data_IF_119551596366
#
_entry.id   IF_119551596366
#
_cell.length_a   1.000
_cell.length_b   1.000
_cell.length_c   1.000
_cell.angle_alpha   90.00
_cell.angle_beta   90.00
_cell.angle_gamma   90.00
#
_symmetry.space_group_name_H-M   'P 1'
#
loop_
_entity.id
_entity.type
_entity.pdbx_description
1 polymer ?
#
# COMPACT_ATOMS: atom_id res chain seq x y z
N UNK A 1 24.96 -61.01 16.43
CA UNK A 1 24.69 -60.02 16.52
C UNK A 1 23.17 -59.84 16.84
N UNK A 2 23.04 -59.53 18.26
CA UNK A 2 21.71 -59.72 19.42
C UNK A 2 20.59 -59.07 18.77
N UNK A 3 19.35 -59.14 18.81
CA UNK A 3 18.24 -57.76 18.50
C UNK A 3 18.25 -56.87 19.09
N UNK A 4 19.14 -56.47 20.39
CA UNK A 4 19.39 -55.03 21.20
C UNK A 4 20.48 -54.18 20.17
N UNK A 5 21.33 -54.71 19.47
CA UNK A 5 22.03 -53.72 18.87
C UNK A 5 21.53 -52.89 17.76
N UNK A 6 20.33 -53.43 16.99
CA UNK A 6 19.57 -52.88 16.06
C UNK A 6 18.76 -51.93 16.85
N UNK A 7 18.38 -52.01 17.86
CA UNK A 7 17.45 -50.76 18.05
C UNK A 7 18.07 -49.46 18.59
N UNK A 8 19.41 -49.61 18.97
CA UNK A 8 20.63 -48.69 19.45
C UNK A 8 21.30 -48.02 18.12
N UNK A 9 21.35 -48.74 16.53
CA UNK A 9 21.14 -47.85 15.35
C UNK A 9 19.94 -47.21 14.89
N UNK A 10 18.95 -47.94 15.25
CA UNK A 10 17.69 -46.93 14.68
C UNK A 10 17.24 -45.78 15.65
N UNK A 11 17.98 -45.86 16.97
CA UNK A 11 17.73 -44.44 17.85
C UNK A 11 18.55 -43.50 17.53
N UNK A 12 19.74 -43.79 17.01
CA UNK A 12 20.79 -43.07 16.10
C UNK A 12 20.17 -42.21 14.79
N UNK A 13 19.04 -42.57 14.48
CA UNK A 13 18.79 -42.17 12.90
C UNK A 13 17.68 -41.45 13.34
N UNK A 14 16.63 -41.00 14.53
CA UNK A 14 16.02 -40.29 14.75
C UNK A 14 16.03 -38.72 15.43
N UNK A 15 17.67 -38.77 15.67
CA UNK A 15 18.46 -37.26 16.15
C UNK A 15 18.68 -36.30 14.65
N UNK A 16 18.97 -36.80 13.54
CA UNK A 16 18.39 -35.86 12.59
C UNK A 16 17.29 -34.87 12.62
N UNK A 17 18.09 -33.84 13.80
CA UNK A 17 17.12 -32.56 14.12
C UNK A 17 16.56 -31.92 13.15
N UNK A 18 15.38 -32.23 12.31
CA UNK A 18 15.64 -31.17 11.63
C UNK A 18 16.30 -29.86 12.08
N UNK A 19 17.37 -29.66 11.05
CA UNK A 19 17.49 -28.32 11.06
C UNK A 19 16.83 -27.30 10.74
N UNK A 20 15.81 -26.74 11.20
CA UNK A 20 15.09 -25.62 10.55
C UNK A 20 16.11 -24.55 10.58
N UNK A 21 16.87 -24.44 9.11
CA UNK A 21 17.35 -23.51 8.26
C UNK A 21 16.04 -22.18 8.28
N UNK A 22 15.42 -21.54 9.19
CA UNK A 22 14.88 -20.09 9.21
C UNK A 22 15.81 -19.57 7.83
N UNK A 23 15.31 -19.55 6.74
CA UNK A 23 15.97 -18.49 6.01
C UNK A 23 16.13 -17.04 6.24
N UNK A 24 17.18 -16.58 7.94
CA UNK A 24 17.69 -15.13 8.07
C UNK A 24 17.90 -14.42 6.51
N UNK A 25 17.23 -13.31 7.01
CA UNK A 25 17.90 -12.25 5.83
C UNK A 25 19.05 -11.50 6.15
N UNK A 26 20.21 -10.81 6.15
CA UNK A 26 21.23 -10.72 5.67
C UNK A 26 20.86 -8.90 5.86
N UNK A 27 20.57 -8.14 6.54
CA UNK A 27 19.98 -6.65 6.49
C UNK A 27 21.19 -6.01 5.67
N UNK A 28 22.49 -6.20 6.06
CA UNK A 28 23.69 -5.65 5.68
C UNK A 28 23.61 -5.58 4.17
N UNK A 29 23.02 -6.75 3.23
CA UNK A 29 22.56 -7.00 1.38
C UNK A 29 21.75 -6.00 1.22
N UNK A 30 21.07 -5.37 1.88
CA UNK A 30 19.17 -4.83 2.12
C UNK A 30 19.42 -2.83 1.66
N UNK A 31 18.43 -2.08 1.02
CA UNK A 31 18.50 -0.77 1.11
C UNK A 31 18.15 -0.64 2.79
N UNK A 32 17.83 -1.65 3.56
CA UNK A 32 16.96 -1.37 4.91
C UNK A 32 18.05 -1.59 6.25
N UNK A 33 17.62 -0.86 7.03
CA UNK A 33 19.10 -1.09 8.11
C UNK A 33 18.33 -2.44 8.97
N UNK A 34 17.02 -2.62 9.03
CA UNK A 34 16.20 -3.50 9.73
C UNK A 34 14.49 -3.85 9.07
N UNK A 35 13.91 -4.54 9.47
CA UNK A 35 12.00 -4.76 9.58
C UNK A 35 11.59 -3.50 9.56
N UNK A 36 12.26 -2.56 10.83
CA UNK A 36 11.06 -1.29 11.22
C UNK A 36 11.53 -0.11 10.09
N UNK A 37 12.99 -0.08 9.74
CA UNK A 37 13.25 0.55 8.58
C UNK A 37 11.99 0.21 7.19
N UNK A 38 11.80 -0.86 7.18
CA UNK A 38 11.35 -1.45 5.85
C UNK A 38 9.77 -1.31 5.85
N UNK A 39 9.37 -1.43 7.16
CA UNK A 39 7.83 -1.34 7.41
C UNK A 39 7.38 0.53 7.24
N UNK A 40 8.67 1.02 7.71
CA UNK A 40 8.41 2.80 7.82
C UNK A 40 8.47 2.97 6.41
N UNK A 41 9.17 2.19 5.41
CA UNK A 41 9.43 2.28 3.43
C UNK A 41 7.84 2.53 3.37
N UNK A 42 7.30 1.18 3.65
CA UNK A 42 5.85 0.59 3.10
C UNK A 42 4.88 1.48 3.71
N UNK A 43 4.95 2.03 5.14
CA UNK A 43 3.77 3.50 5.61
C UNK A 43 3.72 4.57 4.82
N UNK A 44 5.30 4.77 3.88
CA UNK A 44 4.89 5.57 2.85
C UNK A 44 3.99 5.82 1.87
N UNK A 45 3.50 4.57 1.78
CA UNK A 45 2.44 4.46 0.76
C UNK A 45 0.86 4.45 1.48
N UNK A 46 0.70 4.60 2.45
CA UNK A 46 -0.56 5.10 3.37
C UNK A 46 -1.19 5.66 2.15
N UNK A 47 -2.42 5.46 2.37
CA UNK A 47 -4.01 6.17 1.40
C UNK A 47 -3.38 5.88 0.12
N UNK A 48 -2.40 5.71 -0.63
CA UNK A 48 -2.24 5.53 -2.00
C UNK A 48 -3.75 4.38 -2.51
N UNK A 49 -4.07 4.91 -3.91
CA UNK A 49 -5.58 4.29 -4.03
C UNK A 49 -5.17 2.64 -4.56
N UNK A 50 -6.67 1.51 -4.11
CA UNK A 50 -6.26 0.16 -4.62
C UNK A 50 -7.07 0.64 -6.29
N UNK A 51 -6.13 -0.29 -6.50
CA UNK A 51 -6.27 -1.22 -7.94
C UNK A 51 -6.00 -2.57 -8.38
N UNK A 52 -7.08 -2.95 -8.76
CA UNK A 52 -7.19 -4.39 -9.63
C UNK A 52 -5.92 -4.40 -10.15
N UNK A 53 -4.84 -5.56 -10.34
CA UNK A 53 -3.43 -5.80 -11.09
C UNK A 53 -2.79 -4.68 -10.56
N UNK A 54 -2.72 -3.63 -9.24
CA UNK A 54 -1.81 -2.60 -9.29
C UNK A 54 -0.68 -3.27 -8.76
N UNK A 55 0.87 -3.14 -9.12
CA UNK A 55 1.78 -3.31 -8.95
C UNK A 55 2.94 -2.14 -7.91
N UNK A 56 2.37 -1.03 -8.10
CA UNK A 56 2.77 0.56 -7.62
C UNK A 56 3.51 1.28 -8.63
N UNK A 57 3.75 2.04 -8.45
CA UNK A 57 4.34 2.34 -6.44
C UNK A 57 3.07 3.44 -6.51
N UNK A 58 2.28 4.08 -7.60
CA UNK A 58 1.33 4.67 -7.22
C UNK A 58 -0.67 4.36 -6.67
N UNK A 59 -0.47 3.15 -7.24
CA UNK A 59 -1.38 2.44 -7.20
C UNK A 59 -1.65 0.89 -6.99
N UNK A 60 -2.26 0.09 -5.83
CA UNK A 60 -1.88 -1.16 -5.51
C UNK A 60 -3.20 -2.08 -5.29
N UNK A 61 -2.99 -3.02 -5.77
CA UNK A 61 -3.91 -4.51 -5.34
C UNK A 61 -2.96 -4.98 -4.18
N UNK A 62 -3.81 -5.82 -3.21
CA UNK A 62 -3.53 -6.20 -2.15
C UNK A 62 -1.95 -7.07 -2.37
N UNK A 63 -2.16 -8.32 -3.14
CA UNK A 63 -0.68 -9.02 -3.33
C UNK A 63 0.40 -8.46 -4.20
N UNK A 64 -0.21 -7.32 -5.15
CA UNK A 64 0.60 -6.75 -5.59
C UNK A 64 1.44 -5.47 -4.81
N UNK A 65 0.82 -5.05 -3.89
CA UNK A 65 1.39 -4.28 -2.49
C UNK A 65 2.33 -5.21 -2.04
N UNK A 66 2.13 -6.39 -1.21
CA UNK A 66 3.07 -7.14 -0.70
C UNK A 66 4.34 -7.73 -1.87
N UNK A 67 3.84 -8.00 -2.43
CA UNK A 67 4.59 -8.15 -3.81
C UNK A 67 5.98 -6.84 -3.97
N UNK A 68 5.17 -5.59 -4.21
CA UNK A 68 6.06 -4.46 -4.23
C UNK A 68 7.20 -4.64 -2.61
N UNK A 69 6.88 -4.66 -1.81
CA UNK A 69 7.40 -4.21 -0.59
C UNK A 69 8.28 -5.94 -0.76
N UNK A 70 8.51 -7.19 -0.90
CA UNK A 70 9.25 -8.22 -0.70
C UNK A 70 10.08 -7.83 -2.31
N UNK A 71 9.66 -7.61 -3.04
CA UNK A 71 10.83 -7.29 -4.17
C UNK A 71 11.71 -5.67 -3.73
N UNK A 72 11.96 -5.23 -2.78
CA UNK A 72 12.89 -4.04 -2.09
C UNK A 72 13.60 -5.13 -1.13
N UNK A 73 13.34 -6.32 -1.24
CA UNK A 73 14.11 -7.36 -0.09
C UNK A 73 14.68 -8.09 -1.02
N UNK A 74 14.90 -8.26 -2.57
CA UNK A 74 15.07 -9.04 -3.84
C UNK A 74 14.19 -10.28 -3.79
N UNK A 75 12.99 -10.43 -3.10
CA UNK A 75 12.39 -11.85 -3.32
C UNK A 75 10.96 -11.39 -4.05
N UNK A 76 11.32 -12.15 -5.57
CA UNK A 76 10.14 -12.28 -5.99
C UNK A 76 9.02 -13.15 -5.69
N UNK A 77 7.28 -12.20 -5.02
CA UNK A 77 6.48 -13.06 -4.89
C UNK A 77 5.43 -13.05 -5.76
N UNK A 78 4.63 -13.96 -6.55
CA UNK A 78 3.68 -13.87 -7.59
C UNK A 78 2.64 -12.68 -7.31
N UNK A 79 2.08 -12.30 -8.22
CA UNK A 79 0.86 -11.35 -8.09
C UNK A 79 -0.32 -11.72 -7.60
N UNK A 80 -0.34 -13.29 -7.40
CA UNK A 80 -1.92 -13.86 -6.72
C UNK A 80 -1.37 -13.86 -5.35
N UNK A 81 -2.93 -13.50 -4.76
CA UNK A 81 -2.71 -13.51 -3.13
C UNK A 81 -2.92 -14.82 -2.39
N UNK A 82 -3.61 -15.71 -3.04
CA UNK A 82 -3.29 -17.50 -2.80
C UNK A 82 -2.26 -18.15 -3.73
N UNK A 83 -0.99 -17.67 -4.30
CA UNK A 83 0.12 -18.49 -4.87
C UNK A 83 1.14 -17.77 -3.74
N UNK A 84 1.06 -16.65 -3.30
CA UNK A 84 1.70 -15.59 -2.12
C UNK A 84 1.31 -16.53 -0.74
N UNK A 85 0.81 -17.27 -0.75
CA UNK A 85 0.00 -18.24 0.78
C UNK A 85 0.75 -19.57 0.22
N UNK A 86 1.40 -20.08 -0.65
CA UNK A 86 2.35 -21.11 -1.06
C UNK A 86 3.70 -21.01 -0.67
N UNK A 87 4.37 -19.66 -0.33
CA UNK A 87 5.71 -19.73 -0.37
C UNK A 87 5.75 -19.42 1.25
N UNK A 88 7.06 -19.70 1.45
CA UNK A 88 7.91 -19.44 3.10
C UNK A 88 7.03 -20.36 3.72
N UNK A 89 7.24 -20.72 5.18
CA UNK A 89 7.08 -21.29 6.03
C UNK A 89 5.38 -21.00 6.82
N UNK A 90 5.17 -22.11 6.96
CA UNK A 90 3.45 -21.62 7.95
C UNK A 90 3.54 -21.47 9.24
N UNK A 91 3.28 -20.08 9.71
CA UNK A 91 3.44 -19.47 10.67
C UNK A 91 1.43 -19.47 11.47
N UNK A 92 1.96 -20.06 12.93
CA UNK A 92 1.15 -20.17 13.85
C UNK A 92 0.47 -18.88 14.16
N UNK A 93 -0.95 -18.28 14.16
CA UNK A 93 -1.55 -17.00 14.39
C UNK A 93 -0.62 -16.12 15.29
N UNK A 94 -0.38 -17.62 16.48
CA UNK A 94 0.37 -16.67 18.17
C UNK A 94 1.39 -16.40 17.64
N UNK A 95 2.06 -16.71 16.76
CA UNK A 95 3.52 -16.85 16.59
C UNK A 95 3.68 -15.89 15.43
N UNK A 96 2.93 -15.38 14.70
CA UNK A 96 3.51 -14.25 13.71
C UNK A 96 4.35 -12.82 14.68
N UNK A 97 4.96 -12.22 13.36
CA UNK A 97 6.43 -11.08 13.76
C UNK A 97 5.74 -10.18 12.72
N UNK A 98 6.57 -9.08 12.62
CA UNK A 98 6.80 -8.16 11.76
C UNK A 98 7.30 -8.43 10.59
N UNK A 99 6.69 -8.61 9.47
CA UNK A 99 7.43 -8.54 8.03
C UNK A 99 6.80 -10.07 7.53
N UNK A 100 5.80 -10.82 8.49
CA UNK A 100 4.95 -11.58 7.92
C UNK A 100 4.23 -11.94 7.39
N UNK A 101 3.49 -12.08 6.46
CA UNK A 101 2.33 -12.30 5.45
C UNK A 101 1.32 -12.92 5.81
N UNK A 102 0.24 -12.29 6.24
CA UNK A 102 -0.93 -13.00 6.62
C UNK A 102 -2.15 -12.65 5.67
N UNK A 103 -3.17 -14.23 5.76
CA UNK A 103 -3.84 -14.39 4.06
C UNK A 103 -5.35 -14.19 4.65
N UNK A 104 -5.77 -14.03 4.40
CA UNK A 104 -7.59 -13.97 4.83
C UNK A 104 -8.74 -14.32 3.29
N UNK A 105 -9.64 -14.81 4.07
CA UNK A 105 -11.26 -15.08 2.56
C UNK A 105 -11.06 -14.25 2.11
N UNK A 106 -11.46 -14.82 0.56
CA UNK A 106 -12.43 -13.46 -0.10
C UNK A 106 -13.92 -13.54 -0.16
N UNK A 107 -14.22 -12.73 -0.72
CA UNK A 107 -15.53 -12.09 -0.96
C UNK A 107 -16.36 -13.73 -0.86
N UNK A 108 -15.76 -14.73 -2.10
CA UNK A 108 -16.74 -15.68 -2.82
C UNK A 108 -16.53 -16.94 -1.98
N UNK A 109 -15.62 -17.07 -0.48
CA UNK A 109 -15.99 -18.66 0.22
C UNK A 109 -14.77 -18.45 0.83
N UNK A 110 -14.47 -19.80 1.02
CA UNK A 110 -13.51 -20.00 2.24
C UNK A 110 -12.02 -19.90 1.42
N UNK A 111 -12.13 -19.54 0.15
CA UNK A 111 -10.52 -19.54 -0.19
C UNK A 111 -9.73 -17.93 -0.33
N UNK A 112 -8.46 -18.17 -0.18
CA UNK A 112 -7.57 -17.02 0.14
C UNK A 112 -8.11 -15.72 -1.18
N UNK A 113 -8.42 -14.92 -0.32
CA UNK A 113 -8.75 -13.98 -1.64
C UNK A 113 -7.80 -12.10 -0.92
N UNK A 114 -7.24 -12.12 0.14
CA UNK A 114 -6.58 -11.23 0.63
C UNK A 114 -5.50 -11.35 1.27
N UNK A 115 -4.51 -10.50 1.52
CA UNK A 115 -2.90 -10.74 2.06
C UNK A 115 -2.78 -9.01 2.13
N UNK A 116 -1.83 -9.45 3.61
CA UNK A 116 -1.14 -7.94 4.20
C UNK A 116 0.13 -8.62 4.74
N UNK A 117 0.79 -7.24 5.52
CA UNK A 117 1.91 -7.27 6.30
C UNK A 117 2.00 -7.13 7.19
N UNK A 118 2.03 -8.44 8.96
CA UNK A 118 2.37 -8.19 10.00
C UNK A 118 3.46 -6.40 9.95
N UNK A 119 3.05 -6.00 10.48
CA UNK A 119 3.78 -4.36 10.91
C UNK A 119 4.45 -4.38 12.97
N UNK A 120 3.33 -4.97 13.51
CA UNK A 120 3.39 -4.63 14.70
C UNK A 120 2.85 -6.08 15.68
N UNK A 121 3.00 -6.70 16.47
CA UNK A 121 2.77 -7.69 17.22
C UNK A 121 2.54 -7.25 18.89
N UNK A 122 1.31 -7.78 19.49
CA UNK A 122 1.46 -7.68 20.86
C UNK A 122 1.15 -9.51 21.32
N UNK A 123 1.21 -9.19 22.33
CA UNK A 123 0.76 -10.93 23.11
C UNK A 123 0.04 -11.89 22.39
N UNK A 124 -1.35 -11.27 21.82
CA UNK A 124 -2.56 -12.09 21.60
C UNK A 124 -2.85 -11.88 20.15
N UNK A 125 -2.65 -10.19 19.56
CA UNK A 125 -2.95 -9.85 18.33
C UNK A 125 -2.03 -9.53 17.38
N UNK A 126 -2.08 -8.54 16.57
CA UNK A 126 -1.31 -8.41 15.28
C UNK A 126 -2.38 -7.21 14.99
N UNK A 127 -0.91 -6.08 14.02
CA UNK A 127 -1.29 -4.56 13.23
C UNK A 127 -0.95 -5.26 11.93
N UNK A 128 -1.44 -5.26 10.58
CA UNK A 128 -1.02 -5.12 9.28
C UNK A 128 -1.49 -4.17 8.35
N UNK A 129 -0.35 -4.10 7.73
CA UNK A 129 -0.78 -2.96 6.28
C UNK A 129 -1.00 -3.69 4.85
N UNK A 130 -1.75 -3.69 4.62
CA UNK A 130 -2.42 -4.08 3.40
C UNK A 130 -3.08 -2.67 1.95
N UNK A 131 -3.60 -3.41 1.21
CA UNK A 131 -4.23 -2.63 -0.24
C UNK A 131 -6.38 -2.98 0.19
N UNK A 132 -7.00 -2.09 1.02
CA UNK A 132 -8.17 -2.16 1.03
C UNK A 132 -8.55 -1.57 -0.21
N UNK A 133 -9.78 -2.59 -0.67
CA UNK A 133 -10.48 -1.82 -1.88
C UNK A 133 -11.27 -0.32 -1.55
N UNK A 134 -11.54 -0.17 -0.21
CA UNK A 134 -12.24 1.45 0.37
C UNK A 134 -11.09 2.30 0.27
N UNK A 135 -9.84 1.78 1.36
CA UNK A 135 -9.42 2.79 1.73
C UNK A 135 -8.22 2.88 1.28
N UNK A 136 -7.58 1.89 0.02
CA UNK A 136 -6.15 1.91 -0.42
C UNK A 136 -5.22 1.37 1.00
N UNK A 137 -3.93 1.77 0.33
CA UNK A 137 -2.85 1.20 1.24
C UNK A 137 -3.19 1.53 2.79
N UNK A 138 -3.79 0.88 3.90
CA UNK A 138 -4.18 1.09 5.13
C UNK A 138 -3.87 0.21 6.14
N UNK A 139 -3.66 0.63 7.46
CA UNK A 139 -3.78 -0.40 8.87
C UNK A 139 -4.45 -0.64 9.17
N UNK A 140 -4.69 -1.96 9.90
CA UNK A 140 -6.04 -2.84 10.48
C UNK A 140 -5.11 -3.86 11.40
N UNK A 141 -5.88 -4.13 12.45
CA UNK A 141 -6.16 -4.66 13.40
C UNK A 141 -6.41 -6.44 13.18
N UNK A 142 -6.09 -6.90 13.55
CA UNK A 142 -6.47 -8.56 13.68
C UNK A 142 -7.61 -8.97 14.16
N UNK A 143 -8.03 -8.37 15.53
CA UNK A 143 -8.94 -8.02 16.35
C UNK A 143 -10.85 -7.57 14.98
N UNK A 144 -10.14 -7.02 14.49
CA UNK A 144 -11.61 -6.18 13.23
C UNK A 144 -12.47 -6.95 13.37
N UNK A 145 -13.43 -7.33 13.18
CA UNK A 145 -14.12 -8.30 13.29
C UNK A 145 -14.43 -9.35 11.93
N UNK A 146 -14.09 -8.42 11.02
CA UNK A 146 -14.22 -8.66 9.56
C UNK A 146 -13.11 -9.42 9.03
N UNK A 147 -11.53 -9.25 9.84
CA UNK A 147 -10.48 -9.61 9.77
C UNK A 147 -10.57 -11.21 10.03
N UNK A 148 -10.89 -10.87 11.57
CA UNK A 148 -10.83 -11.91 12.70
C UNK A 148 -11.54 -13.48 11.83
N UNK A 149 -13.21 -13.09 11.62
CA UNK A 149 -13.62 -13.77 10.66
C UNK A 149 -13.44 -14.50 9.68
N UNK A 150 -12.51 -14.03 8.94
CA UNK A 150 -11.65 -14.48 7.61
C UNK A 150 -10.24 -14.63 7.66
N UNK A 151 -9.76 -15.19 8.47
CA UNK A 151 -8.35 -15.17 8.77
C UNK A 151 -7.96 -16.81 8.24
N UNK A 152 -6.74 -16.83 7.55
CA UNK A 152 -6.87 -18.28 6.74
C UNK A 152 -5.35 -19.26 7.67
N UNK A 153 -4.29 -18.11 7.50
CA UNK A 153 -2.85 -18.55 7.54
C UNK A 153 -2.05 -17.50 7.89
N UNK A 154 -0.81 -17.92 8.12
CA UNK A 154 0.17 -16.67 7.90
C UNK A 154 1.58 -17.30 7.19
N UNK A 155 2.43 -16.88 6.74
CA UNK A 155 3.48 -17.22 5.69
C UNK A 155 4.75 -16.57 6.36
N UNK A 156 5.91 -17.08 7.09
CA UNK A 156 6.60 -16.58 6.79
C UNK A 156 8.27 -16.70 6.08
N UNK A 157 8.60 -15.53 4.79
CA UNK A 157 9.39 -15.74 3.76
C UNK A 157 10.76 -15.91 4.67
N UNK A 158 11.08 -14.58 5.35
CA UNK A 158 12.30 -14.35 6.36
C UNK A 158 12.49 -14.32 7.65
N UNK A 159 13.38 -14.83 8.42
CA UNK A 159 13.33 -14.49 9.80
C UNK A 159 13.54 -13.38 10.15
N UNK A 160 13.21 -12.62 10.09
CA UNK A 160 13.38 -10.50 10.45
C UNK A 160 13.97 -10.20 11.49
N UNK A 161 13.74 -10.88 12.74
CA UNK A 161 13.28 -10.67 14.09
C UNK A 161 14.55 -10.97 14.82
N UNK A 162 15.29 -11.88 14.16
CA UNK A 162 16.66 -12.94 14.89
C UNK A 162 17.92 -11.70 14.94
N UNK A 163 17.84 -10.35 14.39
CA UNK A 163 18.71 -9.71 14.59
C UNK A 163 18.53 -8.56 15.36
N UNK A 164 17.04 -8.02 15.21
CA UNK A 164 16.54 -6.99 16.58
C UNK A 164 16.49 -7.30 17.93
N UNK A 165 16.81 -8.82 18.13
CA UNK A 165 16.92 -8.96 19.68
C UNK A 165 18.12 -8.25 20.29
N UNK A 166 19.42 -8.34 18.90
CA UNK A 166 20.67 -8.09 20.05
C UNK A 166 20.71 -6.46 20.10
N UNK A 167 19.91 -5.71 19.18
CA UNK A 167 19.41 -4.36 19.15
C UNK A 167 18.86 -3.65 20.13
N UNK A 168 17.64 -4.23 20.45
CA UNK A 168 16.75 -4.26 21.45
C UNK A 168 17.17 -3.73 22.72
N UNK A 169 18.28 -4.76 23.13
CA UNK A 169 19.03 -4.93 24.45
C UNK A 169 20.24 -3.88 24.50
N UNK A 170 20.59 -3.80 23.49
CA UNK A 170 21.84 -2.57 23.83
C UNK A 170 21.03 -1.13 23.36
N UNK A 171 19.66 -1.23 22.94
CA UNK A 171 18.88 0.15 23.38
C UNK A 171 18.46 0.15 24.51
N UNK A 172 17.88 -0.32 25.02
CA UNK A 172 17.38 -0.39 26.72
C UNK A 172 18.61 -0.25 27.64
N UNK A 173 20.10 -0.87 27.20
CA UNK A 173 21.13 -0.60 28.12
C UNK A 173 21.51 0.87 27.88
N UNK A 174 21.69 1.42 26.40
CA UNK A 174 21.61 2.94 26.09
C UNK A 174 20.80 3.48 27.46
N UNK A 175 19.66 3.44 26.93
CA UNK A 175 18.10 4.03 27.97
C UNK A 175 18.59 4.46 29.57
N UNK A 176 19.32 3.25 30.01
CA UNK A 176 19.14 3.78 31.41
C UNK A 176 20.48 4.45 32.04
N UNK A 177 21.57 4.66 30.77
CA UNK A 177 22.38 5.24 31.69
C UNK A 177 22.76 7.40 31.60
N UNK A 178 21.34 7.70 31.39
CA UNK A 178 21.15 8.78 30.86
C UNK A 178 20.71 9.40 32.43
N UNK A 179 21.32 9.57 33.37
CA UNK A 179 21.16 10.26 35.09
C UNK A 179 20.15 11.58 34.31
N UNK A 180 18.91 11.58 35.11
CA UNK A 180 17.88 12.87 35.02
C UNK A 180 18.97 14.06 34.98
N UNK A 181 19.02 14.98 34.21
CA UNK A 181 19.58 16.24 34.48
C UNK A 181 18.55 16.98 35.24
N UNK A 182 19.03 18.05 36.82
CA UNK A 182 18.07 18.95 37.04
C UNK A 182 17.57 19.54 36.26
N UNK A 183 15.77 19.98 36.33
CA UNK A 183 15.53 20.76 36.11
C UNK A 183 15.58 22.27 36.29
N UNK A 184 15.96 23.28 35.36
CA UNK A 184 15.84 24.58 35.91
C UNK A 184 14.70 25.29 36.17
N UNK A 185 14.65 25.83 37.71
CA UNK A 185 13.87 26.48 38.52
C UNK A 185 13.33 27.72 37.41
N UNK A 186 11.89 27.25 37.63
CA UNK A 186 11.28 28.62 37.03
C UNK A 186 11.44 29.89 38.24
N UNK A 187 11.89 31.03 37.36
CA UNK A 187 11.87 32.28 38.09
C UNK A 187 10.58 32.87 37.68
N UNK A 188 9.63 33.23 39.15
CA UNK A 188 8.47 33.73 39.13
C UNK A 188 8.97 35.23 39.10
N UNK A 189 7.89 36.15 38.22
CA UNK A 189 8.22 37.40 37.63
C UNK A 189 7.00 38.18 38.30
N UNK A 190 6.60 38.35 38.98
CA UNK A 190 5.70 39.57 39.82
C UNK A 190 5.71 40.84 39.26
N UNK A 191 4.47 41.12 38.95
CA UNK A 191 4.16 42.66 38.65
C UNK A 191 2.93 43.17 38.81
N UNK A 192 2.91 44.18 39.64
CA UNK A 192 1.92 44.57 40.24
C UNK A 192 0.52 45.04 39.60
N UNK A 193 -0.66 44.67 40.75
CA UNK A 193 -2.04 45.36 40.16
C UNK A 193 -2.01 46.17 39.51
N UNK A 194 -3.60 46.82 39.03
CA UNK A 194 -4.68 47.63 39.31
C UNK A 194 -5.65 46.84 39.25
N UNK A 195 -6.76 48.05 39.93
CA UNK A 195 -7.78 47.70 40.73
C UNK A 195 -9.26 48.28 39.66
N UNK A 196 -10.49 48.18 40.25
CA UNK A 196 -11.56 49.25 39.75
C UNK A 196 -12.11 48.26 38.69
N UNK A 197 -13.48 48.19 38.78
CA UNK A 197 -14.45 48.60 39.54
C UNK A 197 -15.79 48.05 39.19
N UNK A 198 -17.26 47.34 40.13
CA UNK A 198 -18.20 47.26 39.75
C UNK A 198 -18.97 46.77 38.47
N UNK A 199 -20.81 46.57 38.72
CA UNK A 199 -21.66 46.34 38.66
C UNK A 199 -22.06 44.47 37.85
N UNK A 200 -22.86 44.33 38.91
CA UNK A 200 -24.59 44.16 38.75
C UNK A 200 -24.91 43.03 37.94
N UNK A 201 -25.16 42.02 38.30
CA UNK A 201 -26.23 40.87 38.51
C UNK A 201 -27.38 40.96 39.12
N UNK A 202 -28.51 41.17 38.51
CA UNK A 202 -29.97 41.64 39.23
C UNK A 202 -30.78 40.70 37.88
N UNK A 203 -31.56 39.60 38.72
CA UNK A 203 -32.35 38.61 38.39
C UNK A 203 -33.45 39.74 38.67
N UNK A 204 -34.40 39.71 37.20
CA UNK A 204 -35.67 40.73 37.25
C UNK A 204 -36.74 39.40 36.49
N UNK A 205 -37.82 38.45 37.19
CA UNK A 205 -38.52 38.22 36.87
C UNK A 205 -39.75 38.80 36.20
N UNK A 206 -40.72 39.19 35.54
CA UNK A 206 -41.83 39.32 35.81
C UNK A 206 -42.89 38.36 34.17
N UNK A 207 -44.20 38.23 34.79
CA UNK A 207 -45.37 37.46 34.61
C UNK A 207 -46.01 38.37 33.73
N UNK A 208 -47.31 37.68 33.67
CA UNK A 208 -49.02 38.07 33.47
C UNK A 208 -48.77 39.10 32.23
N UNK A 209 -50.18 39.18 31.54
CA UNK A 209 -51.58 38.27 31.67
C UNK A 209 -51.87 38.19 29.90
N UNK A 210 -52.69 37.13 30.07
CA UNK A 210 -54.10 37.38 29.79
C UNK A 210 -54.79 37.98 28.38
N UNK A 211 -55.50 37.10 27.87
CA UNK A 211 -57.45 36.89 28.01
C UNK A 211 -57.91 37.63 26.46
N UNK A 212 -58.76 36.61 25.87
CA UNK A 212 -60.07 36.60 24.70
C UNK A 212 -59.37 35.84 23.57
N UNK A 213 -60.18 35.01 22.56
CA UNK A 213 -61.83 34.59 22.92
C UNK A 213 -62.01 34.25 21.60
N UNK A 214 -62.43 32.80 21.80
CA UNK A 214 -64.10 32.19 20.86
C UNK A 214 -63.46 32.29 19.61
N UNK A 215 -63.49 31.20 18.51
CA UNK A 215 -64.67 30.95 17.83
C UNK A 215 -64.37 29.14 16.84
N UNK A 216 -65.49 28.67 16.59
CA UNK A 216 -65.71 27.68 16.03
C UNK A 216 -64.88 26.47 15.21
N UNK A 217 -64.72 25.05 15.62
CA UNK A 217 -64.91 23.93 14.93
C UNK A 217 -64.49 24.17 13.01
N UNK A 218 -63.46 23.35 12.64
CA UNK A 218 -63.58 22.95 11.56
C UNK A 218 -62.64 21.89 10.97
N UNK A 219 -62.91 20.66 11.43
CA UNK A 219 -61.81 19.30 11.28
C UNK A 219 -61.30 19.33 9.70
N UNK A 220 -60.27 19.55 9.84
CA UNK A 220 -59.15 19.43 8.18
C UNK A 220 -57.90 18.85 9.26
N UNK A 221 -57.46 17.76 8.29
CA UNK A 221 -56.04 16.85 8.78
C UNK A 221 -54.81 18.12 8.84
N UNK A 222 -53.84 17.94 9.33
CA UNK A 222 -52.15 19.20 9.20
C UNK A 222 -51.62 18.29 8.69
N UNK A 223 -51.75 18.80 7.11
CA UNK A 223 -50.35 18.53 6.51
C UNK A 223 -48.95 19.41 7.62
N UNK A 224 -48.25 18.30 8.30
CA UNK A 224 -47.26 18.86 9.05
C UNK A 224 -46.18 19.58 8.05
N UNK A 225 -45.89 21.03 8.91
CA UNK A 225 -45.97 22.33 8.43
C UNK A 225 -44.05 21.69 8.68
N UNK A 226 -43.06 21.61 7.78
CA UNK A 226 -41.55 21.01 7.78
C UNK A 226 -41.16 22.61 8.30
N UNK A 227 -39.89 22.42 9.01
CA UNK A 227 -39.24 23.85 9.44
C UNK A 227 -38.91 24.01 8.43
N UNK A 228 -38.26 25.14 8.77
CA UNK A 228 -37.71 26.41 7.82
C UNK A 228 -36.11 26.02 7.64
N UNK A 229 -35.65 25.10 9.01
CA UNK A 229 -34.13 24.40 9.13
C UNK A 229 -34.00 22.95 8.07
N UNK A 230 -35.32 22.17 8.23
CA UNK A 230 -34.95 21.20 7.23
C UNK A 230 -35.18 21.05 6.19
N UNK A 231 -36.08 22.54 5.84
CA UNK A 231 -36.26 22.84 4.33
C UNK A 231 -35.10 23.08 3.60
N UNK A 232 -34.26 24.11 4.16
CA UNK A 232 -32.65 24.72 3.85
C UNK A 232 -31.57 23.36 4.15
N UNK A 233 -31.69 22.33 4.82
CA UNK A 233 -30.88 21.34 4.87
C UNK A 233 -31.27 20.60 3.60
N UNK A 234 -32.55 20.24 3.21
CA UNK A 234 -32.71 19.34 1.62
C UNK A 234 -32.35 20.01 0.57
N UNK A 235 -32.65 21.49 0.53
CA UNK A 235 -32.25 22.11 -0.64
C UNK A 235 -30.80 22.47 -0.76
N UNK A 236 -29.81 22.46 0.36
CA UNK A 236 -28.47 21.81 0.57
C UNK A 236 -27.96 20.82 -0.11
N UNK A 237 -28.59 20.18 0.43
CA UNK A 237 -28.28 18.89 0.32
C UNK A 237 -28.28 18.25 -1.40
N UNK A 238 -29.43 18.60 -1.94
CA UNK A 238 -30.07 18.71 -3.49
C UNK A 238 -28.94 19.25 -4.05
N UNK A 239 -28.51 20.67 -4.15
CA UNK A 239 -27.84 20.87 -4.44
C UNK A 239 -26.28 20.61 -4.70
N UNK A 240 -25.90 20.11 -3.30
CA UNK A 240 -24.63 18.88 -3.34
C UNK A 240 -24.69 18.10 -4.20
N UNK A 241 -25.93 17.90 -4.32
CA UNK A 241 -25.83 16.14 -4.90
C UNK A 241 -26.02 16.41 -7.43
N UNK A 242 -26.79 17.41 -7.08
CA UNK A 242 -26.60 17.99 -8.69
C UNK A 242 -25.08 18.70 -9.15
N UNK A 243 -24.83 19.12 -8.12
CA UNK A 243 -22.96 19.46 -8.62
C UNK A 243 -22.46 18.97 -8.57
N UNK A 244 -22.42 17.21 -7.88
CA UNK A 244 -21.75 15.71 -8.27
C UNK A 244 -21.87 15.51 -9.55
N UNK A 245 -23.29 15.16 -9.53
CA UNK A 245 -23.89 14.79 -11.23
C UNK A 245 -23.47 15.44 -12.14
N UNK A 246 -23.42 16.80 -12.17
CA UNK A 246 -22.67 17.80 -13.48
C UNK A 246 -21.27 18.09 -13.55
N UNK A 247 -20.57 17.62 -11.91
CA UNK A 247 -19.34 16.82 -12.31
C UNK A 247 -18.84 15.82 -12.87
N UNK A 248 -19.31 14.90 -12.68
CA UNK A 248 -18.97 13.16 -12.94
C UNK A 248 -19.16 12.94 -14.54
N UNK A 249 -20.87 13.75 -14.72
CA UNK A 249 -21.14 13.71 -16.42
C UNK A 249 -20.25 14.68 -17.20
N UNK A 250 -19.80 15.66 -16.67
CA UNK A 250 -18.60 16.46 -17.17
C UNK A 250 -16.89 15.81 -17.45
N UNK A 251 -16.84 14.71 -16.41
CA UNK A 251 -15.66 14.32 -16.64
C UNK A 251 -15.95 12.95 -17.79
N UNK A 252 -17.07 12.17 -17.50
CA UNK A 252 -17.17 10.89 -18.49
C UNK A 252 -17.18 11.68 -20.30
N UNK A 253 -17.64 12.95 -19.97
CA UNK A 253 -17.63 13.35 -21.60
C UNK A 253 -15.74 14.15 -21.68
N UNK A 254 -15.33 14.31 -21.10
CA UNK A 254 -13.69 14.16 -21.01
C UNK A 254 -12.91 13.04 -21.79
N UNK A 255 -13.44 12.23 -20.76
CA UNK A 255 -12.67 10.90 -21.27
C UNK A 255 -13.49 9.87 -22.66
N UNK A 256 -14.51 10.37 -22.63
CA UNK A 256 -14.93 10.26 -24.18
C UNK A 256 -14.27 10.89 -25.17
N UNK A 257 -14.19 12.09 -24.90
CA UNK A 257 -13.33 13.03 -26.08
C UNK A 257 -11.68 12.66 -26.15
N UNK A 258 -11.10 12.15 -24.91
CA UNK A 258 -9.72 11.48 -25.25
C UNK A 258 -9.61 10.74 -25.51
N UNK A 259 -10.57 9.57 -25.29
CA UNK A 259 -10.62 8.25 -26.10
C UNK A 259 -11.07 8.56 -27.86
N UNK A 260 -11.63 9.47 -28.19
CA UNK A 260 -11.87 9.54 -29.55
C UNK A 260 -10.88 10.74 -29.93
N UNK A 261 -9.56 10.87 -29.49
CA UNK A 261 -8.54 11.80 -29.77
C UNK A 261 -7.39 10.45 -29.62
N UNK A 262 -7.92 9.55 -29.37
CA UNK A 262 -6.30 8.28 -29.35
C UNK A 262 -6.76 7.64 -30.26
N UNK A 263 -8.10 7.08 -30.87
CA UNK A 263 -8.85 6.45 -31.78
C UNK A 263 -8.50 7.26 -33.21
N UNK A 264 -8.45 8.62 -33.72
CA UNK A 264 -8.01 9.43 -34.33
C UNK A 264 -6.65 9.55 -34.70
N UNK A 265 -5.81 9.15 -33.65
CA UNK A 265 -4.45 9.01 -34.03
C UNK A 265 -3.75 7.71 -34.21
N UNK A 266 -4.38 6.85 -33.30
CA UNK A 266 -4.45 5.58 -34.14
C UNK A 266 -4.54 5.43 -35.89
N UNK A 267 -5.74 5.98 -36.05
CA UNK A 267 -5.74 5.78 -37.82
C UNK A 267 -5.36 6.36 -38.63
N UNK A 268 -4.20 7.40 -37.83
CA UNK A 268 -3.13 8.54 -38.59
C UNK A 268 -1.77 7.88 -38.70
N UNK A 269 -1.66 7.36 -37.82
CA UNK A 269 -0.35 6.08 -37.60
C UNK A 269 -0.50 4.81 -38.72
N UNK A 270 -1.92 4.41 -38.93
CA UNK A 270 -1.81 3.13 -39.84
C UNK A 270 -1.54 3.78 -41.30
N UNK A 271 -1.75 5.18 -41.75
CA UNK A 271 -1.70 5.36 -43.14
C UNK A 271 -0.30 6.18 -43.58
N UNK A 272 0.69 6.23 -42.41
CA UNK A 272 2.04 6.57 -42.45
C UNK A 272 2.51 5.22 -42.72
N UNK A 273 2.30 4.05 -41.66
CA UNK A 273 3.31 2.64 -42.17
C UNK A 273 2.85 1.94 -43.10
N UNK A 274 2.27 2.52 -44.17
CA UNK A 274 1.92 1.65 -45.94
C UNK A 274 2.75 2.35 -46.77
N UNK A 275 3.79 3.34 -46.37
CA UNK A 275 3.97 3.85 -46.89
C UNK A 275 5.61 3.59 -47.88
N UNK A 276 6.08 2.72 -46.90
CA UNK A 276 7.87 2.74 -46.54
C UNK A 276 8.27 1.22 -46.58
N UNK A 277 7.44 0.14 -47.30
CA UNK A 277 7.47 -0.85 -47.59
C UNK A 277 8.59 -1.03 -48.81
N UNK A 278 9.73 -1.07 -49.01
CA UNK A 278 10.15 -1.21 -50.06
C UNK A 278 11.68 -0.48 -50.32
N UNK A 279 12.74 -1.11 -50.17
CA UNK A 279 14.39 -1.36 -50.26
C UNK A 279 15.08 -1.80 -49.02
N UNK A 280 15.68 -3.16 -49.80
CA UNK A 280 17.03 -3.81 -49.64
C UNK A 280 16.64 -4.49 -48.44
N UNK A 281 17.48 -6.21 -49.34
CA UNK A 281 18.14 -7.30 -48.34
C UNK A 281 19.97 -6.91 -48.58
N UNK A 282 20.55 -8.18 -47.65
CA UNK A 282 21.57 -8.00 -46.79
C UNK A 282 23.04 -8.24 -47.53
N UNK A 283 23.92 -7.84 -47.29
CA UNK A 283 25.07 -8.01 -47.71
C UNK A 283 26.23 -7.57 -46.23
N UNK A 284 27.11 -8.94 -45.62
CA UNK A 284 28.39 -8.99 -44.50
C UNK A 284 29.27 -8.48 -45.10
N UNK A 285 30.31 -7.70 -44.36
CA UNK A 285 31.55 -7.68 -44.06
C UNK A 285 31.82 -7.44 -42.91
N UNK A 286 33.11 -7.87 -42.36
CA UNK A 286 33.98 -8.17 -40.96
C UNK A 286 34.33 -6.74 -40.46
N UNK A 287 34.83 -6.97 -39.09
CA UNK A 287 35.67 -6.08 -38.21
C UNK A 287 35.21 -4.58 -37.86
N UNK A 288 35.86 -4.51 -36.13
CA UNK A 288 36.54 -5.49 -35.08
C UNK A 288 35.15 -6.07 -34.00
N UNK A 289 34.96 -6.55 -33.68
CA UNK A 289 34.03 -6.96 -31.95
C UNK A 289 34.36 -5.91 -31.12
N UNK A 290 33.83 -4.85 -30.78
CA UNK A 290 33.66 -4.18 -29.50
C UNK A 290 32.39 -4.74 -29.34
N UNK A 291 32.45 -6.19 -28.57
CA UNK A 291 31.25 -6.80 -27.25
C UNK A 291 30.81 -5.18 -26.78
N UNK A 292 29.50 -4.86 -27.84
CA UNK A 292 28.91 -3.85 -26.59
C UNK A 292 28.05 -4.49 -25.82
N UNK A 293 27.72 -3.90 -24.71
CA UNK A 293 26.86 -4.98 -23.39
C UNK A 293 25.43 -4.87 -24.00
N UNK A 294 25.13 -5.68 -23.91
CA UNK A 294 23.73 -6.03 -24.60
C UNK A 294 22.14 -6.73 -23.99
N UNK A 295 21.05 -6.22 -23.34
CA UNK A 295 19.78 -6.63 -22.90
C UNK A 295 18.91 -7.65 -23.79
N UNK A 296 18.25 -8.44 -23.25
CA UNK A 296 17.41 -8.90 -24.12
C UNK A 296 15.84 -8.54 -23.63
N UNK A 297 14.71 -7.58 -24.19
CA UNK A 297 13.42 -7.36 -23.47
C UNK A 297 13.04 -8.83 -22.95
N UNK A 298 12.75 -8.20 -21.71
CA UNK A 298 11.58 -9.70 -21.16
C UNK A 298 10.26 -8.82 -21.25
N UNK A 299 9.63 -9.82 -20.68
CA UNK A 299 7.91 -9.99 -20.60
C UNK A 299 7.52 -8.82 -19.55
N UNK A 300 7.34 -7.40 -20.16
CA UNK A 300 6.60 -6.67 -18.80
C UNK A 300 7.73 -5.09 -18.59
N UNK A 301 8.69 -5.02 -19.57
CA UNK A 301 10.25 -4.31 -19.17
C UNK A 301 9.59 -3.30 -20.69
N UNK A 302 9.90 -1.99 -20.00
CA UNK A 302 9.83 -0.61 -21.10
C UNK A 302 10.83 -0.07 -21.28
N UNK A 303 10.89 0.96 -22.36
CA UNK A 303 12.02 1.56 -22.74
C UNK A 303 12.60 2.19 -21.62
N UNK A 304 11.50 3.13 -20.48
CA UNK A 304 12.39 3.59 -19.64
C UNK A 304 13.07 3.19 -18.40
N UNK A 305 12.78 1.83 -18.05
CA UNK A 305 12.95 0.52 -17.11
C UNK A 305 14.51 0.27 -18.06
N UNK A 306 14.98 -0.27 -18.98
CA UNK A 306 15.89 -0.48 -19.48
C UNK A 306 16.74 0.93 -19.87
N UNK A 307 16.42 1.72 -20.25
CA UNK A 307 17.21 2.62 -20.00
C UNK A 307 17.61 3.39 -19.19
N UNK A 308 17.12 3.46 -17.87
CA UNK A 308 17.24 3.44 -16.32
C UNK A 308 18.33 2.78 -15.74
N UNK A 309 18.32 0.77 -16.01
CA UNK A 309 18.93 -0.04 -15.80
C UNK A 309 20.37 0.12 -16.10
N UNK A 310 20.68 0.75 -17.96
CA UNK A 310 21.79 0.84 -19.00
C UNK A 310 22.69 2.53 -18.25
N UNK A 311 21.58 2.92 -17.15
CA UNK A 311 22.25 4.42 -16.74
C UNK A 311 22.44 5.87 -17.85
N UNK A 312 21.34 4.90 -18.52
CA UNK A 312 21.08 6.16 -20.20
C UNK A 312 19.85 6.76 -20.47
N UNK A 313 19.70 7.63 -21.20
CA UNK A 313 18.04 8.45 -20.68
C UNK A 313 17.39 7.42 -22.39
N UNK A 314 15.95 7.44 -21.81
CA UNK A 314 15.34 6.84 -22.95
C UNK A 314 15.72 7.08 -24.68
N UNK A 315 15.72 8.57 -25.19
CA UNK A 315 16.56 8.91 -26.26
C UNK A 315 17.65 8.79 -26.61
N UNK A 316 18.70 8.22 -25.71
CA UNK A 316 20.18 8.08 -25.95
C UNK A 316 19.88 6.49 -26.19
N UNK A 317 19.39 5.53 -25.27
CA UNK A 317 18.88 4.08 -25.35
C UNK A 317 17.86 4.09 -27.06
N UNK A 318 17.00 5.00 -27.35
CA UNK A 318 16.50 4.76 -28.69
C UNK A 318 17.98 5.25 -29.34
N UNK A 319 18.35 6.25 -29.69
CA UNK A 319 19.45 6.63 -30.60
C UNK A 319 20.28 5.25 -30.86
N UNK A 320 20.94 4.42 -30.03
CA UNK A 320 22.18 3.62 -30.00
C UNK A 320 21.06 2.50 -30.76
N UNK A 321 20.31 2.14 -30.44
CA UNK A 321 19.09 0.59 -30.93
C UNK A 321 18.77 1.02 -32.51
N UNK A 322 18.60 2.63 -32.97
CA UNK A 322 18.20 2.94 -33.88
C UNK A 322 16.31 2.85 -33.89
N UNK A 323 15.99 3.20 -32.90
CA UNK A 323 14.42 2.98 -32.42
C UNK A 323 13.46 4.45 -32.37
N UNK A 324 12.87 4.72 -33.44
CA UNK A 324 12.05 5.68 -33.36
C UNK A 324 10.55 5.76 -32.10
N UNK A 325 10.50 4.93 -31.61
CA UNK A 325 9.21 4.53 -31.01
C UNK A 325 9.57 3.99 -29.38
N UNK A 326 9.31 3.87 -28.87
CA UNK A 326 9.40 3.13 -27.11
C UNK A 326 8.38 1.73 -26.79
N UNK A 327 8.31 0.87 -28.02
CA UNK A 327 7.68 -0.37 -28.54
C UNK A 327 8.33 -1.26 -28.47
N UNK A 328 9.12 -1.81 -26.91
CA UNK A 328 9.39 -2.73 -27.11
C UNK A 328 9.29 -4.28 -27.84
N UNK A 329 9.40 -5.18 -28.34
CA UNK A 329 9.08 -6.99 -28.30
C UNK A 329 9.54 -7.23 -27.63
N UNK A 330 8.73 -8.12 -26.93
CA UNK A 330 9.50 -9.39 -25.77
C UNK A 330 10.88 -10.18 -27.17
N UNK A 331 12.26 -10.34 -26.37
CA UNK A 331 13.46 -11.05 -26.97
C UNK A 331 13.42 -9.91 -28.00
N UNK A 332 12.87 -8.54 -28.06
CA UNK A 332 14.07 -7.80 -28.23
C UNK A 332 15.69 -7.59 -27.88
N UNK A 333 16.61 -7.49 -28.57
CA UNK A 333 17.81 -7.08 -28.30
C UNK A 333 18.29 -5.68 -28.62
N UNK A 334 18.64 -5.20 -27.03
CA UNK A 334 19.21 -3.57 -26.93
C UNK A 334 20.16 -3.52 -26.61
N UNK A 335 21.32 -2.94 -27.19
CA UNK A 335 22.39 -2.03 -26.54
C UNK A 335 22.50 -1.20 -25.62
N UNK A 336 22.48 -1.63 -24.45
CA UNK A 336 22.97 -1.06 -23.60
C UNK A 336 24.08 -0.28 -22.37
N UNK A 337 25.26 -0.05 -23.40
CA UNK A 337 26.17 0.84 -23.63
C UNK A 337 26.67 1.68 -24.65
N UNK A 338 27.39 2.72 -24.51
CA UNK A 338 27.51 3.33 -25.63
C UNK A 338 28.63 2.86 -26.76
#
# INVERSE_FOLDING_TARGET
>A
MTKRTIWLVILLFITNICSFSSNKLDWSSTKYKDVDEWIKFGKKHLRRTYRNGGVGPYAFDCSGFTMYMYKELGYALPHSSSAQSDHGEKIKATHVQPGDLVFYAGSKGSKIGHVGIVIETTDDDFSFIHASLKQGICIDKSTHPYYKSRYKTARRIFDMTADNSKRKHEKEKETEEIQPTPQPQEEELELPGQTTDDADNQSIDNSVDKRNSVDKNKKTTPKKKESRRERRKREKAEKQRLEKEKAEKQRLEREKAEKKKQENARQNTKKEVEKDSQKVSPKNDEQPAITKKTHVVEKGETMYRISKMAGLTVDELKEINGLTSNDLKIGQVLIIEK
#
